data_IF_013703959245
#
_entry.id   IF_013703959245
#
_cell.length_a   1.000
_cell.length_b   1.000
_cell.length_c   1.000
_cell.angle_alpha   90.00
_cell.angle_beta   90.00
_cell.angle_gamma   90.00
#
_symmetry.space_group_name_H-M   'P 1'
#
loop_
_entity.id
_entity.type
_entity.pdbx_description
1 polymer ?
#
# COMPACT_ATOMS: atom_id res chain seq x y z
N UNK A 1 49.54 -29.59 21.80
CA UNK A 1 49.47 -29.62 20.33
C UNK A 1 47.51 -30.07 20.14
N UNK A 2 47.08 -30.89 20.49
CA UNK A 2 45.46 -31.66 19.89
C UNK A 2 44.20 -30.35 20.47
N UNK A 3 44.79 -29.63 21.51
CA UNK A 3 43.85 -28.82 21.76
C UNK A 3 43.61 -27.49 21.20
N UNK A 4 44.26 -26.97 20.38
CA UNK A 4 44.61 -25.86 19.48
C UNK A 4 43.67 -25.97 18.40
N UNK A 5 43.82 -27.39 17.48
CA UNK A 5 42.83 -27.19 16.75
C UNK A 5 41.43 -27.57 17.09
N UNK A 6 40.75 -27.69 18.20
CA UNK A 6 39.44 -27.98 18.78
C UNK A 6 38.99 -26.12 18.63
N UNK A 7 39.93 -25.80 18.77
CA UNK A 7 39.57 -23.57 19.08
C UNK A 7 39.54 -23.27 17.83
N UNK A 8 40.44 -24.10 16.91
CA UNK A 8 40.40 -23.28 15.37
C UNK A 8 39.08 -23.90 14.55
N UNK A 9 38.45 -25.08 14.79
CA UNK A 9 37.53 -25.11 14.30
C UNK A 9 35.94 -24.90 14.37
N UNK A 10 36.28 -24.18 15.89
CA UNK A 10 35.14 -23.18 16.42
C UNK A 10 34.92 -22.04 16.26
N UNK A 11 36.16 -21.39 15.64
CA UNK A 11 36.49 -20.23 14.73
C UNK A 11 36.03 -20.62 12.99
N UNK A 12 36.21 -21.50 12.72
CA UNK A 12 35.72 -21.07 11.13
C UNK A 12 34.48 -21.73 11.19
N UNK A 13 33.45 -21.16 12.04
CA UNK A 13 32.13 -21.45 11.63
C UNK A 13 31.26 -19.84 11.51
N UNK A 14 31.66 -19.00 11.98
CA UNK A 14 31.38 -18.25 11.81
C UNK A 14 30.87 -16.60 10.57
N UNK A 15 31.54 -17.04 9.53
CA UNK A 15 31.89 -16.80 8.11
C UNK A 15 30.84 -16.93 7.42
N UNK A 16 29.81 -17.53 7.69
CA UNK A 16 28.92 -17.67 6.72
C UNK A 16 27.74 -16.57 6.93
N UNK A 17 27.53 -15.40 6.94
CA UNK A 17 26.77 -14.24 6.88
C UNK A 17 25.87 -14.51 5.20
N UNK A 18 24.73 -15.26 4.92
CA UNK A 18 24.33 -14.81 3.31
C UNK A 18 24.15 -13.49 3.43
N UNK A 19 24.29 -12.60 2.29
CA UNK A 19 23.44 -11.47 1.98
C UNK A 19 22.36 -11.22 1.59
N UNK A 20 21.33 -11.66 2.41
CA UNK A 20 19.86 -11.49 2.33
C UNK A 20 19.95 -10.54 1.60
N UNK A 21 19.00 -11.15 0.00
CA UNK A 21 18.58 -10.11 -1.12
C UNK A 21 17.30 -10.21 -0.69
N UNK A 22 16.48 -8.97 0.23
CA UNK A 22 15.74 -8.50 0.70
C UNK A 22 14.65 -8.29 -0.93
N UNK A 23 13.92 -9.26 -1.81
CA UNK A 23 13.21 -9.24 -2.41
C UNK A 23 11.86 -7.91 -1.94
N UNK A 24 11.87 -6.66 -2.97
CA UNK A 24 10.79 -6.18 -2.29
C UNK A 24 9.31 -6.64 -3.50
N UNK A 25 8.46 -6.65 -2.97
CA UNK A 25 7.16 -7.01 -3.20
C UNK A 25 6.54 -5.63 -3.04
N UNK A 26 6.64 -5.00 -4.32
CA UNK A 26 5.21 -4.21 -4.24
C UNK A 26 3.90 -4.46 -5.14
N UNK A 27 2.94 -4.55 -3.96
CA UNK A 27 1.71 -5.04 -4.45
C UNK A 27 0.56 -4.05 -4.65
N UNK A 28 0.23 -3.75 -5.77
CA UNK A 28 -0.47 -3.08 -6.34
C UNK A 28 -2.07 -3.14 -6.55
N UNK A 29 -2.85 -2.76 -6.61
CA UNK A 29 -4.31 -3.35 -6.30
C UNK A 29 -5.63 -1.97 -6.86
N UNK A 30 -4.98 -1.20 -7.29
CA UNK A 30 -5.84 -0.10 -7.79
C UNK A 30 -7.39 -0.30 -8.72
N UNK A 31 -6.89 -1.41 -9.48
CA UNK A 31 -8.01 -1.62 -9.94
C UNK A 31 -9.09 -2.46 -9.30
N UNK A 32 -9.13 -2.93 -8.61
CA UNK A 32 -10.33 -3.93 -7.40
C UNK A 32 -10.76 -2.46 -6.72
N UNK A 33 -10.22 -1.45 -6.04
CA UNK A 33 -10.27 -0.54 -5.54
C UNK A 33 -11.93 -0.11 -6.09
N UNK A 34 -13.27 -0.02 -5.41
CA UNK A 34 -14.25 0.49 -5.97
C UNK A 34 -14.16 1.92 -6.24
N UNK A 35 -14.79 2.76 -7.03
CA UNK A 35 -15.04 3.92 -7.67
C UNK A 35 -15.29 5.23 -6.45
N UNK A 36 -16.08 4.58 -5.13
CA UNK A 36 -16.45 5.34 -4.04
C UNK A 36 -15.28 5.16 -3.36
N UNK A 37 -14.12 4.26 -3.27
CA UNK A 37 -13.18 4.53 -2.46
C UNK A 37 -11.83 5.58 -2.32
N UNK A 38 -11.56 5.72 -1.33
CA UNK A 38 -10.67 7.52 -1.44
C UNK A 38 -9.64 7.57 -2.53
N UNK A 39 -9.49 8.40 -2.91
CA UNK A 39 -8.34 8.17 -3.70
C UNK A 39 -6.83 8.43 -3.12
N UNK A 40 -5.50 8.37 -3.85
CA UNK A 40 -4.32 8.44 -3.09
C UNK A 40 -3.77 7.33 -2.55
N UNK A 41 -4.03 6.21 -3.23
CA UNK A 41 -4.06 5.11 -2.28
C UNK A 41 -3.70 3.97 -3.25
N UNK A 42 -2.49 3.39 -3.74
CA UNK A 42 -2.36 2.40 -4.66
C UNK A 42 -2.46 1.06 -4.44
N UNK A 43 -2.59 1.09 -2.92
CA UNK A 43 -3.25 -0.35 -2.12
C UNK A 43 -3.70 -0.32 -1.12
N UNK A 44 -4.66 -0.69 -1.15
CA UNK A 44 -6.05 -1.20 -0.12
C UNK A 44 -6.59 -2.34 0.06
N UNK A 45 -6.15 -3.08 1.41
CA UNK A 45 -7.09 -4.25 1.94
C UNK A 45 -8.06 -4.13 2.14
N UNK A 46 -8.34 -3.01 3.57
CA UNK A 46 -10.10 -3.23 3.75
C UNK A 46 -10.35 -1.20 3.82
N UNK A 47 -11.71 -1.21 3.76
CA UNK A 47 -12.22 0.20 4.05
C UNK A 47 -12.93 -0.32 5.35
N UNK A 48 -12.72 0.47 6.63
CA UNK A 48 -13.50 0.88 8.00
C UNK A 48 -14.41 2.08 7.19
N UNK A 49 -15.85 1.68 7.57
CA UNK A 49 -16.67 2.41 7.37
C UNK A 49 -17.17 3.14 8.65
N UNK A 50 -16.61 4.04 9.50
CA UNK A 50 -17.04 4.54 11.06
C UNK A 50 -18.53 4.76 11.12
N UNK A 51 -19.14 5.06 10.32
CA UNK A 51 -20.82 5.40 10.17
C UNK A 51 -21.45 4.69 10.81
N UNK A 52 -21.19 3.25 10.34
CA UNK A 52 -21.50 1.89 10.13
C UNK A 52 -20.72 0.95 11.03
N UNK A 53 -19.76 1.38 11.02
CA UNK A 53 -19.09 0.07 12.02
C UNK A 53 -18.72 -0.86 11.45
N UNK A 54 -18.75 -0.62 10.14
CA UNK A 54 -18.72 -2.16 9.29
C UNK A 54 -17.24 -1.96 8.35
N UNK A 55 -16.95 -2.65 7.60
CA UNK A 55 -15.69 -2.90 7.14
C UNK A 55 -16.03 -3.67 5.10
N UNK A 56 -15.08 -2.77 4.36
CA UNK A 56 -14.90 -3.68 2.75
C UNK A 56 -13.91 -4.29 2.52
N UNK A 57 -13.80 -5.36 2.14
CA UNK A 57 -13.07 -5.86 1.88
C UNK A 57 -12.67 -5.72 0.03
N UNK A 58 -11.49 -4.95 0.05
CA UNK A 58 -11.12 -4.78 -1.21
C UNK A 58 -11.12 -5.58 -2.30
N UNK A 59 -10.25 -7.29 -2.30
CA UNK A 59 -10.02 -7.72 -2.55
C UNK A 59 -10.71 -8.99 -3.29
N UNK A 60 -11.74 -9.07 -1.99
CA UNK A 60 -13.12 -9.71 -2.12
C UNK A 60 -14.46 -9.12 -2.32
N UNK A 61 -14.21 -7.87 -2.47
CA UNK A 61 -15.47 -7.14 -2.94
C UNK A 61 -16.59 -7.05 -1.77
N UNK A 62 -16.62 -7.57 -0.59
CA UNK A 62 -17.58 -7.67 0.55
C UNK A 62 -17.57 -7.24 1.19
N UNK A 63 -18.72 -6.46 2.18
CA UNK A 63 -18.81 -5.99 3.01
C UNK A 63 -19.03 -6.78 4.44
N UNK A 64 -18.26 -6.22 5.46
CA UNK A 64 -17.77 -7.28 6.60
C UNK A 64 -18.68 -6.60 7.67
N UNK A 65 -19.67 -6.84 8.31
CA UNK A 65 -20.75 -5.68 9.47
C UNK A 65 -20.88 -7.40 10.87
N UNK A 66 -21.24 -6.56 11.62
CA UNK A 66 -21.20 -7.11 13.40
C UNK A 66 -22.99 -7.54 13.09
N UNK A 67 -23.22 -8.43 13.26
CA UNK A 67 -24.81 -8.89 13.47
C UNK A 67 -24.49 -9.84 14.64
N UNK A 68 -25.67 -9.94 15.75
CA UNK A 68 -25.90 -10.95 17.12
C UNK A 68 -24.43 -10.89 17.41
N UNK A 69 -23.81 -9.92 17.82
CA UNK A 69 -22.76 -10.69 17.74
C UNK A 69 -21.58 -10.88 16.74
N UNK A 70 -21.75 -11.49 15.71
CA UNK A 70 -21.15 -12.56 14.68
C UNK A 70 -20.54 -11.48 13.91
N UNK A 71 -19.34 -12.13 12.97
CA UNK A 71 -19.14 -11.21 11.67
C UNK A 71 -19.67 -11.79 10.38
N UNK A 72 -20.55 -10.98 9.50
CA UNK A 72 -21.16 -11.53 7.97
C UNK A 72 -20.39 -11.08 7.31
N UNK A 73 -20.29 -11.72 6.35
CA UNK A 73 -19.68 -11.23 5.24
C UNK A 73 -20.79 -11.45 3.76
N UNK A 74 -21.06 -10.24 3.59
CA UNK A 74 -22.00 -10.62 2.06
C UNK A 74 -21.25 -9.43 0.98
N UNK A 75 -22.30 -9.39 -0.66
CA UNK A 75 -21.87 -8.56 -1.03
C UNK A 75 -22.55 -7.11 -0.98
N UNK A 76 -23.52 -7.41 0.15
CA UNK A 76 -24.69 -6.05 -0.14
C UNK A 76 -24.69 -5.91 1.13
N UNK A 77 -24.05 -4.78 2.04
CA UNK A 77 -25.46 -4.16 3.48
C UNK A 77 -26.72 -4.95 3.68
N UNK A 78 -26.98 -5.11 4.84
CA UNK A 78 -28.51 -5.43 5.07
C UNK A 78 -29.30 -4.02 5.01
N UNK A 79 -30.10 -4.43 5.45
CA UNK A 79 -31.28 -3.22 5.09
C UNK A 79 -31.58 -2.26 6.08
N UNK A 80 -30.87 -2.52 7.41
CA UNK A 80 -30.79 -1.66 8.69
C UNK A 80 -29.92 -0.87 8.45
N UNK A 81 -28.69 -0.76 7.59
CA UNK A 81 -28.22 0.37 7.10
C UNK A 81 -28.66 1.15 5.76
N UNK A 82 -29.55 0.69 5.50
CA UNK A 82 -30.43 1.32 4.13
C UNK A 82 -30.01 3.08 3.24
N UNK A 83 -29.98 3.64 5.07
CA UNK A 83 -29.84 4.79 4.63
C UNK A 83 -28.12 5.24 4.82
N UNK A 84 -27.75 4.69 4.77
CA UNK A 84 -25.83 4.89 4.40
C UNK A 84 -25.71 5.30 3.16
N UNK A 85 -24.70 6.46 3.38
CA UNK A 85 -24.70 6.39 1.36
C UNK A 85 -23.09 6.45 1.39
N UNK A 86 -22.47 5.34 0.74
CA UNK A 86 -21.05 5.17 0.88
C UNK A 86 -20.37 6.32 0.17
N UNK A 87 -21.07 7.11 -0.69
CA UNK A 87 -20.45 8.39 -1.56
C UNK A 87 -20.12 9.76 -0.81
N UNK A 88 -21.51 9.29 0.87
CA UNK A 88 -21.19 10.41 1.23
C UNK A 88 -20.47 10.56 2.62
N UNK A 89 -19.49 9.57 2.64
CA UNK A 89 -19.56 9.07 4.15
C UNK A 89 -17.89 8.91 3.90
N UNK A 90 -17.11 9.00 5.02
CA UNK A 90 -15.90 9.04 5.42
C UNK A 90 -15.20 7.65 5.87
N UNK A 91 -14.21 7.05 4.65
CA UNK A 91 -13.79 5.73 4.27
C UNK A 91 -12.27 6.14 5.01
N UNK A 92 -11.93 4.84 6.35
CA UNK A 92 -10.53 4.87 6.37
C UNK A 92 -9.91 3.62 6.08
N UNK A 93 -8.70 3.73 4.86
CA UNK A 93 -7.66 2.71 4.47
C UNK A 93 -7.22 2.02 5.58
N UNK A 94 -7.22 0.29 5.38
CA UNK A 94 -6.83 -0.38 6.46
C UNK A 94 -5.71 -1.58 5.63
N UNK A 95 -4.62 -1.61 6.50
CA UNK A 95 -3.78 -2.27 5.69
C UNK A 95 -3.20 -3.26 6.50
N UNK A 96 -4.02 -4.07 7.04
CA UNK A 96 -3.76 -5.38 8.25
C UNK A 96 -4.20 -6.57 8.00
N UNK A 97 -4.03 -7.70 8.29
CA UNK A 97 -4.99 -9.02 8.03
C UNK A 97 -6.16 -8.94 8.88
N UNK A 98 -7.14 -9.36 8.51
CA UNK A 98 -8.47 -9.36 9.36
C UNK A 98 -8.69 -8.00 10.57
N UNK A 99 -8.82 -7.59 9.76
CA UNK A 99 -8.98 -6.18 10.71
C UNK A 99 -10.36 -5.76 11.99
N UNK A 100 -11.48 -6.48 11.28
CA UNK A 100 -12.20 -6.41 11.79
C UNK A 100 -12.21 -7.66 13.20
N UNK A 101 -11.54 -8.54 13.22
CA UNK A 101 -11.21 -9.66 14.78
C UNK A 101 -10.57 -8.13 15.46
N UNK A 102 -10.14 -7.07 15.19
CA UNK A 102 -9.45 -6.27 16.51
C UNK A 102 -10.43 -5.06 15.72
N UNK A 103 -12.01 -4.94 15.92
CA UNK A 103 -12.87 -4.22 15.88
C UNK A 103 -12.53 -2.62 16.72
N UNK A 104 -12.57 -3.15 18.22
CA UNK A 104 -11.64 -2.21 19.40
C UNK A 104 -11.04 -0.91 18.89
N UNK A 105 -10.04 -1.70 18.36
CA UNK A 105 -9.10 -0.37 17.96
C UNK A 105 -9.43 0.48 17.31
N UNK A 106 -10.36 0.21 15.97
CA UNK A 106 -10.71 0.90 14.82
C UNK A 106 -12.02 1.92 15.20
N UNK A 107 -12.47 1.66 15.92
CA UNK A 107 -13.79 2.17 17.09
C UNK A 107 -12.89 3.43 17.44
N UNK A 108 -11.66 3.26 18.30
CA UNK A 108 -11.44 3.73 19.18
C UNK A 108 -10.03 4.97 18.46
N UNK A 109 -9.52 4.48 17.36
CA UNK A 109 -8.20 4.99 16.90
C UNK A 109 -9.54 6.38 15.06
N UNK A 110 -10.73 5.32 14.97
CA UNK A 110 -11.05 5.87 14.19
C UNK A 110 -12.66 6.34 14.30
N UNK A 111 -12.99 5.74 15.25
CA UNK A 111 -14.45 6.38 15.65
C UNK A 111 -14.61 7.89 15.37
N UNK A 112 -14.00 8.83 15.61
CA UNK A 112 -14.29 10.00 15.14
C UNK A 112 -14.48 10.87 14.22
N UNK A 113 -13.81 9.41 12.73
CA UNK A 113 -14.37 10.26 11.61
C UNK A 113 -15.88 10.11 11.53
N UNK A 114 -16.68 9.48 12.42
CA UNK A 114 -18.06 9.56 12.48
C UNK A 114 -18.51 10.26 11.96
N UNK A 115 -19.69 10.76 10.70
CA UNK A 115 -20.69 11.85 10.38
C UNK A 115 -19.66 12.84 9.44
N UNK A 116 -18.32 12.50 9.44
CA UNK A 116 -17.00 13.60 8.80
C UNK A 116 -17.59 13.61 7.11
N UNK A 117 -16.97 14.74 6.85
CA UNK A 117 -17.37 15.03 5.59
C UNK A 117 -17.05 14.19 4.44
N UNK A 118 -17.07 13.65 3.38
CA UNK A 118 -16.17 12.72 2.41
C UNK A 118 -15.01 13.47 1.82
N UNK A 119 -14.52 12.47 1.43
CA UNK A 119 -13.04 12.61 1.04
C UNK A 119 -13.05 12.49 -0.81
N UNK A 120 -11.65 12.95 -1.06
CA UNK A 120 -11.63 12.86 -3.04
C UNK A 120 -11.70 11.66 -3.13
N UNK A 121 -12.61 11.27 -4.09
CA UNK A 121 -13.02 9.65 -4.69
C UNK A 121 -12.33 9.65 -5.56
N UNK A 122 -12.07 8.63 -5.69
CA UNK A 122 -11.14 7.48 -6.75
C UNK A 122 -11.77 8.07 -8.57
N UNK A 123 -13.72 7.60 -7.95
CA UNK A 123 -14.37 8.39 -9.08
C UNK A 123 -13.95 9.61 -9.40
N UNK A 124 -13.07 10.59 -8.95
CA UNK A 124 -13.37 11.63 -9.65
C UNK A 124 -11.28 12.02 -9.48
N UNK A 125 -10.91 11.42 -9.59
CA UNK A 125 -9.20 10.93 -9.97
C UNK A 125 -9.69 10.82 -12.00
N UNK A 126 -8.99 11.87 -12.55
CA UNK A 126 -8.58 11.47 -13.89
C UNK A 126 -7.31 10.82 -13.92
N UNK A 127 -6.68 10.69 -13.33
CA UNK A 127 -5.58 9.90 -13.87
C UNK A 127 -5.74 8.11 -13.37
N UNK A 128 -6.93 8.27 -12.42
CA UNK A 128 -7.11 6.83 -12.42
C UNK A 128 -8.68 6.48 -13.43
N UNK A 129 -9.40 7.30 -13.57
CA UNK A 129 -9.86 6.99 -15.06
C UNK A 129 -9.23 7.08 -16.16
N UNK A 130 -8.35 7.51 -16.11
CA UNK A 130 -6.81 7.14 -17.39
C UNK A 130 -6.56 5.62 -17.51
N UNK A 131 -6.33 5.38 -16.34
CA UNK A 131 -5.45 4.23 -16.28
C UNK A 131 -6.89 2.62 -16.17
N UNK A 132 -8.04 3.21 -15.85
CA UNK A 132 -9.36 2.28 -16.12
C UNK A 132 -9.87 1.99 -17.57
N UNK A 133 -9.63 3.10 -17.89
CA UNK A 133 -10.35 3.44 -19.56
C UNK A 133 -9.14 2.73 -20.55
N UNK A 134 -7.78 2.64 -20.40
CA UNK A 134 -6.94 2.25 -21.16
C UNK A 134 -7.20 0.82 -21.44
N UNK A 135 -7.92 0.32 -21.32
CA UNK A 135 -8.29 -0.99 -21.82
C UNK A 135 -9.65 -1.24 -22.84
N UNK A 136 -10.04 -0.02 -23.05
CA UNK A 136 -10.91 0.04 -24.17
C UNK A 136 -11.47 1.01 -25.20
N UNK A 137 -10.43 1.31 -26.08
CA UNK A 137 -10.14 1.97 -27.19
C UNK A 137 -10.81 1.10 -28.86
N UNK A 138 -11.86 0.29 -28.68
CA UNK A 138 -12.55 0.45 -30.05
C UNK A 138 -13.94 1.22 -29.91
N UNK A 139 -14.05 2.24 -31.04
CA UNK A 139 -14.71 3.01 -31.53
C UNK A 139 -15.08 4.22 -30.62
N UNK A 140 -14.54 5.44 -30.84
CA UNK A 140 -15.08 6.54 -31.51
C UNK A 140 -14.75 7.86 -31.53
N UNK A 141 -13.77 8.66 -32.85
CA UNK A 141 -13.00 9.56 -32.73
C UNK A 141 -14.29 10.56 -32.42
N UNK A 142 -15.09 11.57 -31.38
CA UNK A 142 -15.27 12.62 -31.29
C UNK A 142 -14.70 13.58 -30.45
N UNK A 143 -13.50 14.76 -31.47
CA UNK A 143 -12.99 15.20 -31.07
C UNK A 143 -13.86 16.19 -29.90
N UNK A 144 -13.90 16.24 -28.67
CA UNK A 144 -14.11 17.25 -27.75
C UNK A 144 -13.45 17.89 -27.28
N UNK A 145 -13.49 19.49 -27.82
CA UNK A 145 -12.33 20.61 -26.97
C UNK A 145 -11.95 20.45 -25.93
N UNK A 146 -10.82 19.83 -25.29
CA UNK A 146 -9.97 19.93 -24.08
C UNK A 146 -9.03 20.23 -23.65
N UNK A 147 -8.54 20.93 -22.90
CA UNK A 147 -7.46 21.72 -22.64
C UNK A 147 -6.12 20.74 -22.49
N UNK A 148 -5.19 21.43 -23.09
CA UNK A 148 -3.78 20.86 -22.79
C UNK A 148 -2.82 20.93 -21.71
N UNK A 149 -3.54 20.94 -20.52
CA UNK A 149 -2.61 20.91 -19.37
C UNK A 149 -2.74 19.14 -18.79
N UNK A 150 -3.34 18.03 -19.66
CA UNK A 150 -3.33 17.19 -18.72
C UNK A 150 -2.07 16.16 -19.50
N UNK A 151 -1.18 16.66 -20.59
CA UNK A 151 -0.05 16.33 -21.61
C UNK A 151 1.40 16.70 -19.71
N UNK A 152 1.14 17.59 -19.20
CA UNK A 152 1.53 17.99 -18.16
C UNK A 152 1.76 17.04 -17.23
N UNK A 153 0.62 16.97 -16.52
CA UNK A 153 0.74 15.92 -14.94
C UNK A 153 0.81 14.47 -15.54
N UNK A 154 0.40 13.65 -16.52
CA UNK A 154 1.06 12.32 -16.99
C UNK A 154 2.29 12.38 -17.43
N UNK A 155 2.69 12.92 -18.08
CA UNK A 155 4.63 13.27 -18.08
C UNK A 155 5.38 13.63 -16.24
N UNK A 156 4.84 14.24 -15.50
CA UNK A 156 5.21 14.58 -14.21
C UNK A 156 5.08 13.41 -13.47
N UNK A 157 4.08 12.79 -13.55
CA UNK A 157 4.05 11.15 -12.58
C UNK A 157 4.58 10.60 -13.73
N UNK A 158 5.10 10.33 -14.49
CA UNK A 158 5.75 9.58 -15.02
C UNK A 158 7.17 9.64 -14.83
N UNK A 159 7.40 10.82 -14.98
CA UNK A 159 9.07 11.41 -14.51
C UNK A 159 8.83 11.36 -13.29
N UNK A 160 8.05 11.38 -12.29
CA UNK A 160 8.94 11.62 -11.03
C UNK A 160 8.72 10.06 -10.74
N UNK A 161 7.44 9.08 -11.02
CA UNK A 161 8.07 7.56 -11.09
C UNK A 161 9.65 7.30 -11.64
N UNK A 162 9.90 7.48 -13.09
CA UNK A 162 11.44 7.63 -13.67
C UNK A 162 12.48 8.31 -12.80
N UNK A 163 12.16 9.49 -12.07
CA UNK A 163 13.33 9.72 -11.29
C UNK A 163 12.85 8.77 -9.49
N UNK A 164 12.22 8.40 -9.36
CA UNK A 164 11.87 7.58 -8.20
C UNK A 164 13.17 6.29 -8.41
N UNK A 165 12.92 5.76 -9.28
CA UNK A 165 13.47 4.43 -9.99
C UNK A 165 14.85 5.04 -9.91
N UNK A 166 15.21 6.02 -10.57
CA UNK A 166 16.72 6.38 -10.52
C UNK A 166 17.22 6.82 -9.88
N UNK A 167 16.64 7.31 -8.15
CA UNK A 167 17.03 7.60 -7.44
C UNK A 167 17.69 6.68 -6.69
N UNK A 168 16.39 5.75 -6.64
CA UNK A 168 16.51 4.15 -5.81
C UNK A 168 17.59 3.51 -6.60
N UNK A 169 17.84 3.16 -7.75
CA UNK A 169 19.53 2.60 -8.47
C UNK A 169 20.15 3.64 -8.20
N UNK A 170 20.49 5.05 -7.46
CA UNK A 170 21.80 5.67 -7.35
C UNK A 170 21.82 5.42 -6.16
N UNK A 171 21.04 5.07 -4.72
CA UNK A 171 20.88 4.80 -3.73
C UNK A 171 21.68 3.26 -3.37
N UNK A 172 21.26 1.81 -3.97
CA UNK A 172 21.32 0.95 -4.30
C UNK A 172 23.17 0.79 -4.67
N UNK A 173 23.36 1.50 -5.77
CA UNK A 173 24.40 1.62 -6.16
C UNK A 173 25.63 2.22 -5.34
N UNK A 174 25.10 3.12 -4.14
CA UNK A 174 25.79 4.12 -3.20
C UNK A 174 26.48 2.87 -2.85
N UNK A 175 24.80 2.39 -1.82
CA UNK A 175 25.38 1.07 -0.19
C UNK A 175 26.06 -0.16 -1.31
N UNK A 176 25.75 -0.63 -2.41
CA UNK A 176 27.03 -1.34 -3.00
C UNK A 176 28.65 -1.10 -2.57
N UNK A 177 28.71 0.19 -2.87
CA UNK A 177 30.23 0.61 -3.06
C UNK A 177 30.55 1.22 -1.88
N UNK A 178 30.21 1.81 -0.88
CA UNK A 178 29.89 2.00 0.72
C UNK A 178 30.51 0.63 1.39
N UNK A 179 29.60 -0.70 1.35
CA UNK A 179 30.34 -1.53 1.44
C UNK A 179 31.23 -2.53 1.44
N UNK A 180 31.99 -1.88 0.50
CA UNK A 180 33.54 -2.47 -0.19
C UNK A 180 34.22 -0.99 0.45
N UNK A 181 34.27 -0.27 1.05
CA UNK A 181 35.49 0.27 1.52
C UNK A 181 35.56 0.01 3.37
N UNK A 182 34.78 -0.14 3.72
CA UNK A 182 34.95 0.13 5.60
C UNK A 182 35.71 -1.06 6.24
N UNK A 183 36.33 -2.32 5.50
CA UNK A 183 36.95 -3.57 6.07
C UNK A 183 38.38 -2.86 6.30
N UNK A 184 39.09 -1.70 6.15
CA UNK A 184 40.24 -1.40 6.49
C UNK A 184 40.30 0.00 7.30
N UNK A 185 40.30 0.18 8.19
CA UNK A 185 41.21 1.01 9.07
C UNK A 185 40.37 0.17 10.77
N UNK A 186 41.11 -0.32 11.75
CA UNK A 186 41.37 0.15 13.15
C UNK A 186 42.20 -1.43 13.56
N UNK A 187 43.15 -1.54 13.44
CA UNK A 187 43.96 -1.69 14.77
C UNK A 187 45.45 -1.11 14.96
N UNK A 188 45.57 0.36 15.26
CA UNK A 188 46.77 0.26 15.76
C UNK A 188 47.05 1.25 17.55
N UNK A 189 47.66 0.60 18.62
CA UNK A 189 48.05 0.70 20.05
C UNK A 189 47.29 0.78 21.05
N UNK A 190 47.63 -0.46 21.73
CA UNK A 190 47.66 0.45 22.89
C UNK A 190 48.97 -0.89 23.64
N UNK A 191 50.14 0.11 23.98
CA UNK A 191 50.82 -0.40 25.15
C UNK A 191 50.72 -0.73 26.47
#
# INVERSE_FOLDING_TARGET
>A
MKKIIVIMSVLAGVFFTGQSKAQINISINIGSQPEWGPAGYDYVDYYYLPDINAYYNVVTAQYIYLLNNRWHFASTLPGYYRNYNIYNSYKVVVNRKNPYQNNKYDIEHYGKYKGHSPQPMLRDNNAYKAMRNNGNHYGNNRPGNGNNNDRRNTTIVKKEEKKAIKQTNRTIKQDSRGASRTTTSRTQRSR
#
